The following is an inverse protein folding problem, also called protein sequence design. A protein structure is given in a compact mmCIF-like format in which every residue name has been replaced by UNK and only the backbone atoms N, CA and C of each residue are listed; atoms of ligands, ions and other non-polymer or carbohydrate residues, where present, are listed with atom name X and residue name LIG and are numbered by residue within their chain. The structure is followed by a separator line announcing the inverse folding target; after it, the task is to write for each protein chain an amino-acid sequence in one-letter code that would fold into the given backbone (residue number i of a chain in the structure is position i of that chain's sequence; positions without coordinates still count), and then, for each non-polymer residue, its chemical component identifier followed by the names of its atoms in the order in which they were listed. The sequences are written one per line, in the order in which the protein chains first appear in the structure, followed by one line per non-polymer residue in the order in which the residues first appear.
data_IF_559552713857
#
_entry.id   IF_559552713857
#
_cell.length_a   1.000
_cell.length_b   1.000
_cell.length_c   1.000
_cell.angle_alpha   90.00
_cell.angle_beta   90.00
_cell.angle_gamma   90.00
#
_symmetry.space_group_name_H-M   'P 1'
#
loop_
_entity.id
_entity.type
_entity.pdbx_description
1 polymer ?
#
# COMPACT_ATOMS: atom_id res chain seq x y z
N UNK A 1 -13.25 12.47 -18.28
CA UNK A 1 -12.27 13.03 -17.65
C UNK A 1 -10.86 12.39 -18.19
N UNK A 2 -9.85 12.25 -17.93
CA UNK A 2 -8.40 12.15 -18.45
C UNK A 2 -8.06 11.40 -17.15
N UNK A 3 -7.45 10.13 -16.76
CA UNK A 3 -7.01 9.21 -15.70
C UNK A 3 -5.59 8.25 -16.59
N UNK A 4 -4.73 9.39 -15.65
CA UNK A 4 -3.09 8.19 -16.05
C UNK A 4 -3.03 7.63 -14.84
N UNK A 5 -2.31 6.49 -15.06
CA UNK A 5 -1.87 5.38 -14.09
C UNK A 5 -0.64 5.22 -14.68
N UNK A 6 0.15 5.07 -14.11
CA UNK A 6 1.93 5.53 -14.22
C UNK A 6 2.53 4.45 -13.08
N UNK A 7 2.32 2.92 -14.13
CA UNK A 7 2.99 1.89 -13.27
C UNK A 7 4.68 1.22 -14.00
N UNK A 8 5.56 1.08 -12.57
CA UNK A 8 6.51 1.58 -13.23
C UNK A 8 7.24 -0.45 -13.53
N UNK A 9 6.60 -1.12 -12.78
CA UNK A 9 7.43 -2.78 -13.15
C UNK A 9 6.97 -3.19 -14.02
N UNK A 10 5.23 -3.12 -14.53
CA UNK A 10 5.37 -3.63 -16.07
C UNK A 10 6.37 -3.77 -17.01
N UNK A 11 7.40 -3.17 -17.32
CA UNK A 11 8.32 -2.67 -18.59
C UNK A 11 9.89 -2.54 -17.60
N UNK A 12 9.90 -2.33 -16.63
CA UNK A 12 10.94 -2.21 -15.76
C UNK A 12 11.52 -3.05 -14.89
N UNK A 13 10.71 -4.43 -14.13
CA UNK A 13 10.78 -5.57 -13.82
C UNK A 13 10.53 -6.72 -13.73
N UNK A 14 10.55 -7.41 -14.65
CA UNK A 14 10.31 -8.40 -14.75
C UNK A 14 9.54 -9.66 -14.04
N UNK A 15 10.15 -9.13 -12.87
CA UNK A 15 10.02 -9.89 -11.89
C UNK A 15 8.29 -9.77 -11.18
N UNK A 16 7.94 -8.18 -10.60
CA UNK A 16 7.33 -7.74 -10.55
C UNK A 16 5.80 -7.40 -11.67
N UNK A 17 6.54 -7.35 -12.56
CA UNK A 17 5.58 -7.05 -14.00
C UNK A 17 3.87 -7.80 -14.06
N UNK A 18 4.24 -9.01 -13.39
CA UNK A 18 2.71 -9.77 -13.69
C UNK A 18 1.94 -9.09 -12.12
N UNK A 19 2.66 -8.73 -11.39
CA UNK A 19 1.83 -8.12 -10.38
C UNK A 19 1.32 -6.39 -10.31
N UNK A 20 2.64 -6.16 -11.13
CA UNK A 20 2.06 -4.51 -11.22
C UNK A 20 0.63 -4.15 -12.96
N UNK A 21 0.91 -5.56 -13.88
CA UNK A 21 -0.05 -5.64 -15.03
C UNK A 21 -1.49 -5.68 -14.10
N UNK A 22 -1.59 -6.55 -13.09
CA UNK A 22 -3.14 -7.45 -12.77
C UNK A 22 -3.51 -5.79 -11.88
N UNK A 23 -2.33 -4.78 -11.55
CA UNK A 23 -3.23 -3.60 -10.84
C UNK A 23 -3.92 -2.77 -11.47
N UNK A 24 -3.35 -2.80 -12.41
CA UNK A 24 -3.04 -1.77 -13.80
C UNK A 24 -4.36 -2.37 -14.21
N UNK A 25 -4.73 -3.59 -14.50
CA UNK A 25 -5.92 -4.08 -15.47
C UNK A 25 -6.98 -3.51 -14.49
N UNK A 26 -7.05 -3.98 -13.05
CA UNK A 26 -8.05 -3.83 -11.88
C UNK A 26 -8.74 -1.96 -12.15
N UNK A 27 -7.37 -1.42 -11.82
CA UNK A 27 -7.91 0.33 -11.73
C UNK A 27 -8.10 0.41 -12.83
N UNK A 28 -7.93 0.02 -14.30
CA UNK A 28 -8.25 0.36 -15.68
C UNK A 28 -9.56 0.16 -15.68
N UNK A 29 -9.81 -1.13 -15.34
CA UNK A 29 -11.22 -1.43 -15.30
C UNK A 29 -12.43 -0.27 -14.98
N UNK A 30 -12.54 -0.43 -13.74
CA UNK A 30 -13.07 0.09 -12.84
C UNK A 30 -13.16 1.72 -12.93
N UNK A 31 -12.01 2.67 -13.25
CA UNK A 31 -11.79 4.16 -14.35
C UNK A 31 -13.06 4.06 -15.54
N UNK A 32 -12.47 3.17 -16.16
CA UNK A 32 -13.67 2.51 -17.78
C UNK A 32 -15.01 2.05 -17.74
N UNK A 33 -15.23 1.67 -16.69
CA UNK A 33 -16.80 1.39 -16.05
C UNK A 33 -17.31 2.82 -15.54
N UNK A 34 -16.79 4.26 -15.05
CA UNK A 34 -17.19 4.88 -14.99
C UNK A 34 -16.94 6.08 -15.49
N UNK A 35 -16.88 5.54 -16.59
CA UNK A 35 -16.64 5.88 -18.24
C UNK A 35 -15.40 7.32 -18.04
N UNK A 36 -14.11 6.98 -17.93
CA UNK A 36 -12.92 7.76 -17.37
C UNK A 36 -12.53 7.27 -18.74
N UNK A 37 -11.36 8.35 -19.45
CA UNK A 37 -10.26 7.37 -20.54
C UNK A 37 -9.20 7.17 -19.64
N UNK A 38 -8.05 5.83 -19.68
CA UNK A 38 -7.42 5.85 -19.24
C UNK A 38 -6.25 5.88 -20.38
N UNK A 39 -5.31 6.45 -19.23
CA UNK A 39 -3.76 7.02 -20.35
C UNK A 39 -2.44 5.63 -19.59
N UNK A 40 -1.96 5.59 -20.25
CA UNK A 40 -0.36 4.45 -20.01
C UNK A 40 0.69 4.36 -20.41
N UNK A 41 1.20 4.48 -19.37
CA UNK A 41 2.97 4.77 -20.33
C UNK A 41 3.06 3.66 -20.72
N UNK A 42 3.73 4.12 -22.30
CA UNK A 42 4.49 2.91 -23.14
C UNK A 42 5.27 2.27 -22.63
N UNK A 43 6.06 1.98 -21.73
CA UNK A 43 7.92 2.15 -21.98
C UNK A 43 9.02 3.02 -22.02
N UNK A 44 9.86 2.64 -21.78
CA UNK A 44 11.33 4.13 -21.73
C UNK A 44 11.65 4.68 -21.08
N UNK A 45 12.17 5.63 -20.67
CA UNK A 45 12.03 6.56 -19.64
C UNK A 45 10.59 7.19 -19.07
N UNK A 46 10.32 6.22 -18.10
CA UNK A 46 9.56 6.01 -16.94
C UNK A 46 9.11 7.53 -16.72
N UNK A 47 10.20 7.97 -15.91
CA UNK A 47 10.10 9.94 -15.47
C UNK A 47 9.63 10.68 -17.00
N UNK A 48 9.97 10.52 -18.10
CA UNK A 48 10.08 11.34 -19.23
C UNK A 48 8.80 11.01 -19.44
N UNK A 49 7.82 9.64 -19.59
CA UNK A 49 6.60 9.20 -19.86
C UNK A 49 5.90 9.71 -18.70
N UNK A 50 5.66 10.04 -17.50
CA UNK A 50 5.07 11.24 -16.38
C UNK A 50 5.06 12.19 -17.03
N UNK A 51 6.21 13.03 -17.29
CA UNK A 51 6.17 14.43 -18.07
C UNK A 51 5.35 14.87 -19.26
N UNK A 52 5.34 13.89 -20.06
CA UNK A 52 4.98 13.62 -21.17
C UNK A 52 3.43 13.36 -21.11
N UNK A 53 2.79 12.71 -20.69
CA UNK A 53 1.40 12.43 -19.79
C UNK A 53 0.51 12.85 -19.42
N UNK A 54 0.94 13.67 -18.40
CA UNK A 54 0.29 13.49 -16.88
C UNK A 54 -0.54 15.36 -17.60
N UNK A 55 0.30 15.95 -18.25
CA UNK A 55 -0.41 17.67 -18.25
C UNK A 55 -1.90 17.08 -19.45
N UNK A 56 -2.01 16.19 -19.96
CA UNK A 56 -3.25 15.86 -21.08
C UNK A 56 -4.42 15.19 -20.44
N UNK A 57 -4.07 14.80 -18.81
CA UNK A 57 -4.87 14.35 -17.74
C UNK A 57 -5.48 14.78 -16.84
N UNK A 58 -6.29 14.72 -16.66
CA UNK A 58 -7.01 15.50 -15.43
C UNK A 58 -6.53 15.09 -13.99
N UNK A 59 -6.40 13.98 -13.91
CA UNK A 59 -6.11 12.84 -12.59
C UNK A 59 -4.45 12.22 -13.39
N UNK A 60 -4.07 11.72 -12.19
CA UNK A 60 -3.11 10.76 -12.04
C UNK A 60 -2.88 9.69 -10.69
N UNK A 61 -2.36 8.91 -11.30
CA UNK A 61 -1.64 8.03 -9.75
C UNK A 61 -0.43 7.09 -10.19
N UNK A 62 0.51 7.36 -9.65
CA UNK A 62 1.70 6.50 -9.68
C UNK A 62 1.82 5.26 -9.09
N UNK A 63 1.95 3.76 -9.55
CA UNK A 63 2.02 2.57 -8.65
C UNK A 63 4.09 2.76 -9.21
N UNK A 64 4.96 2.19 -8.04
CA UNK A 64 6.33 1.92 -8.39
C UNK A 64 6.76 1.26 -7.16
N UNK A 65 8.07 0.91 -7.10
CA UNK A 65 8.61 0.42 -5.77
C UNK A 65 9.00 1.58 -5.14
N UNK A 66 9.09 1.16 -3.65
CA UNK A 66 9.36 2.69 -2.61
C UNK A 66 10.24 3.16 -2.94
N UNK A 67 11.62 2.57 -3.21
CA UNK A 67 12.59 3.56 -3.48
C UNK A 67 12.74 4.47 -4.77
N UNK A 68 11.56 4.58 -5.42
CA UNK A 68 11.32 5.56 -6.34
C UNK A 68 10.35 6.34 -6.59
N UNK A 69 8.93 5.74 -6.10
CA UNK A 69 7.55 6.18 -5.97
C UNK A 69 7.78 7.51 -5.56
N UNK A 70 7.92 8.29 -4.46
CA UNK A 70 7.91 9.65 -4.09
C UNK A 70 8.29 10.40 -5.08
N UNK A 71 9.83 10.07 -5.71
CA UNK A 71 9.93 10.48 -6.91
C UNK A 71 9.01 10.91 -8.08
N UNK A 72 8.94 9.81 -8.68
CA UNK A 72 7.30 9.73 -9.90
C UNK A 72 6.36 10.17 -9.49
N UNK A 73 5.65 10.03 -8.04
CA UNK A 73 4.70 11.00 -7.91
C UNK A 73 5.00 12.54 -7.50
N UNK A 74 6.13 12.94 -7.42
CA UNK A 74 6.03 14.61 -7.41
C UNK A 74 6.82 15.03 -8.81
N UNK A 75 6.96 14.29 -9.86
CA UNK A 75 7.04 14.64 -11.05
C UNK A 75 5.00 14.39 -11.62
N UNK A 76 4.74 13.54 -11.34
CA UNK A 76 3.08 13.55 -11.30
C UNK A 76 2.54 14.86 -11.17
N UNK A 77 2.68 15.48 -9.99
CA UNK A 77 2.17 16.35 -9.02
C UNK A 77 2.43 17.51 -9.70
N UNK A 78 3.54 17.83 -10.42
CA UNK A 78 3.89 18.89 -11.00
C UNK A 78 2.68 19.28 -12.21
N UNK A 79 2.18 18.22 -12.77
CA UNK A 79 1.81 18.49 -14.06
C UNK A 79 -0.06 18.16 -13.99
N UNK A 80 -0.72 17.15 -12.85
CA UNK A 80 -1.79 16.86 -12.26
C UNK A 80 -2.28 16.18 -11.35
N UNK A 81 -3.94 16.50 -11.01
CA UNK A 81 -3.96 16.02 -9.40
C UNK A 81 -4.01 15.14 -9.18
N UNK A 82 -2.98 14.63 -8.57
CA UNK A 82 -2.64 13.25 -7.68
C UNK A 82 -3.91 12.83 -7.26
N UNK A 83 -4.01 11.51 -7.37
CA UNK A 83 -5.24 10.80 -6.62
C UNK A 83 -4.72 9.25 -5.76
N UNK A 84 -3.50 9.29 -5.58
CA UNK A 84 -2.62 8.85 -4.39
C UNK A 84 -2.44 9.82 -3.45
N UNK A 85 -0.99 9.15 -2.39
CA UNK A 85 -0.62 9.87 -1.17
C UNK A 85 0.35 10.79 -2.12
N UNK A 86 0.28 12.05 -1.33
CA UNK A 86 1.62 13.07 -1.88
C UNK A 86 3.05 12.48 -1.41
N UNK A 87 3.82 12.96 -2.79
CA UNK A 87 5.12 12.46 -2.40
C UNK A 87 5.90 12.87 -1.54
N UNK A 88 5.66 13.78 -0.51
CA UNK A 88 6.20 13.41 0.92
C UNK A 88 5.92 12.86 1.90
N UNK A 89 4.44 12.70 1.71
CA UNK A 89 4.03 11.18 2.81
C UNK A 89 4.48 10.25 2.27
N UNK A 90 4.58 10.02 0.54
CA UNK A 90 5.26 8.82 0.17
C UNK A 90 6.59 8.02 0.95
N UNK A 91 7.55 9.84 0.69
CA UNK A 91 8.51 9.47 1.17
C UNK A 91 8.99 9.30 2.79
N UNK A 92 7.68 9.61 3.58
CA UNK A 92 8.17 9.20 4.85
C UNK A 92 7.62 7.31 5.05
N UNK A 93 6.52 7.01 4.41
CA UNK A 93 6.02 5.76 4.21
C UNK A 93 7.05 4.56 3.76
N UNK A 94 7.96 5.50 2.54
CA UNK A 94 9.23 4.37 2.12
C UNK A 94 10.21 4.29 2.29
N UNK A 95 10.29 4.48 3.81
CA UNK A 95 11.10 4.43 4.96
C UNK A 95 10.57 3.73 6.32
N UNK A 96 10.48 2.76 6.34
CA UNK A 96 10.13 1.29 7.20
C UNK A 96 10.85 1.82 8.60
N UNK A 97 11.65 2.70 8.98
CA UNK A 97 12.78 3.06 10.31
C UNK A 97 11.72 4.39 10.42
N UNK A 98 11.39 5.27 9.61
CA UNK A 98 11.04 6.81 9.76
C UNK A 98 9.85 6.48 10.15
N UNK A 99 8.88 5.83 9.23
CA UNK A 99 7.27 5.30 9.65
C UNK A 99 6.84 4.70 10.89
N UNK A 100 7.73 3.36 11.05
CA UNK A 100 7.68 2.99 12.45
C UNK A 100 7.97 3.95 13.54
N UNK A 101 8.92 5.23 13.58
CA UNK A 101 9.55 5.66 14.52
C UNK A 101 8.16 6.84 14.90
N UNK A 102 7.63 7.41 14.06
CA UNK A 102 6.53 8.04 14.24
C UNK A 102 5.11 7.11 14.41
N UNK A 103 4.94 6.08 14.25
CA UNK A 103 3.94 5.45 15.05
C UNK A 103 4.02 4.82 16.19
N UNK A 104 5.29 4.77 16.20
CA UNK A 104 5.62 4.63 17.90
C UNK A 104 5.23 5.66 18.85
N UNK A 105 5.69 6.47 18.27
CA UNK A 105 5.82 8.17 18.96
C UNK A 105 4.37 8.24 19.28
N UNK A 106 3.46 7.74 18.52
CA UNK A 106 1.71 8.32 18.66
C UNK A 106 0.79 6.85 19.17
N UNK A 107 2.06 6.13 20.08
CA UNK A 107 1.40 4.86 20.27
C UNK A 107 0.57 3.76 20.00
N UNK A 108 1.03 3.75 18.10
CA UNK A 108 0.95 2.31 17.74
C UNK A 108 2.29 1.30 17.71
N UNK A 109 2.00 0.08 18.00
CA UNK A 109 2.47 -0.71 17.86
C UNK A 109 3.31 -1.22 16.98
N UNK A 110 4.27 -1.18 16.84
CA UNK A 110 5.38 -1.56 15.53
C UNK A 110 6.65 -2.74 16.39
N UNK A 111 6.88 -3.64 15.43
CA UNK A 111 8.40 -4.31 15.75
C UNK A 111 9.40 -3.03 16.36
N UNK A 112 10.01 -3.26 17.51
CA UNK A 112 11.38 -2.73 18.10
C UNK A 112 12.38 -3.37 16.81
N UNK A 113 13.24 -1.97 16.86
CA UNK A 113 14.63 -2.45 15.80
C UNK A 113 15.59 -2.96 17.38
N UNK A 114 16.00 -3.84 17.27
CA UNK A 114 17.04 -4.18 17.94
C UNK A 114 18.24 -4.87 17.73
N UNK A 115 19.19 -4.39 18.34
CA UNK A 115 20.67 -4.76 17.96
C UNK A 115 20.75 -6.80 17.99
N UNK A 116 22.40 -6.88 17.46
CA UNK A 116 22.43 -8.54 17.22
C UNK A 116 22.53 -9.57 18.99
N UNK A 117 22.69 -8.41 19.78
CA UNK A 117 22.85 -9.17 20.93
C UNK A 117 21.34 -9.15 22.11
N UNK A 118 20.50 -8.89 20.92
CA UNK A 118 18.69 -9.32 21.64
C UNK A 118 18.45 -10.52 21.68
N UNK A 119 18.27 -11.05 22.64
CA UNK A 119 18.01 -12.68 23.34
C UNK A 119 17.07 -13.28 22.01
N UNK A 120 15.70 -12.89 21.73
CA UNK A 120 14.82 -13.38 20.90
C UNK A 120 15.39 -13.47 19.51
N UNK A 121 14.13 -14.35 18.75
CA UNK A 121 14.37 -13.81 17.45
C UNK A 121 14.37 -12.62 16.58
N UNK A 122 14.43 -12.55 15.74
CA UNK A 122 15.05 -11.57 15.07
C UNK A 122 14.52 -11.20 13.17
N UNK A 123 13.79 -10.46 13.22
CA UNK A 123 13.91 -10.37 11.33
C UNK A 123 15.08 -9.24 10.84
N UNK A 124 15.76 -9.20 9.98
CA UNK A 124 16.31 -8.38 9.15
C UNK A 124 15.48 -8.33 7.72
N UNK A 125 15.78 -7.06 7.23
CA UNK A 125 14.83 -6.51 6.70
C UNK A 125 15.42 -5.08 5.78
N UNK A 126 15.04 -4.45 4.61
CA UNK A 126 15.40 -3.60 3.92
C UNK A 126 14.62 -2.53 4.66
N UNK A 127 15.47 -0.99 4.90
CA UNK A 127 14.74 -0.15 5.21
C UNK A 127 13.64 0.34 4.24
N UNK A 128 14.25 0.23 3.17
CA UNK A 128 13.70 0.84 1.71
C UNK A 128 13.15 -0.89 0.93
N UNK A 129 11.82 -1.08 0.60
CA UNK A 129 11.60 -2.67 -0.16
C UNK A 129 9.98 -2.74 -0.17
N UNK A 130 9.77 -3.64 -1.36
CA UNK A 130 8.70 -4.46 -1.12
C UNK A 130 8.57 -5.61 -1.25
N UNK A 131 7.07 -6.26 -1.14
CA UNK A 131 6.83 -7.70 -1.98
C UNK A 131 7.32 -9.22 -1.02
N UNK A 132 8.54 -8.45 0.64
CA UNK A 132 8.61 -9.31 1.13
C UNK A 132 10.47 -9.84 0.57
N UNK A 133 10.81 -8.98 -0.31
CA UNK A 133 11.77 -9.41 -0.59
C UNK A 133 13.02 -8.71 0.08
N UNK A 134 14.16 -9.25 0.44
CA UNK A 134 15.32 -9.18 1.47
C UNK A 134 14.36 -9.48 2.77
N UNK A 135 14.21 -9.58 3.04
CA UNK A 135 13.04 -10.28 4.64
C UNK A 135 13.50 -11.68 4.67
N UNK A 136 13.83 -11.81 6.05
CA UNK A 136 14.49 -12.93 6.39
C UNK A 136 14.70 -13.08 8.20
N UNK A 137 14.57 -14.33 8.68
CA UNK A 137 14.82 -14.39 10.15
C UNK A 137 16.13 -13.98 10.16
N UNK A 138 16.85 -13.44 10.94
CA UNK A 138 18.22 -13.34 11.24
C UNK A 138 18.94 -14.64 11.55
N UNK A 139 19.95 -15.03 10.92
CA UNK A 139 20.91 -16.20 11.77
C UNK A 139 21.77 -14.80 13.25
N UNK A 140 22.28 -16.45 13.93
CA UNK A 140 22.62 -16.00 15.53
C UNK A 140 24.06 -14.24 15.36
N UNK A 141 23.70 -13.60 16.00
CA UNK A 141 24.57 -12.65 15.60
C UNK A 141 24.74 -12.23 14.63
N UNK A 142 23.80 -12.25 13.26
CA UNK A 142 23.98 -11.73 11.86
C UNK A 142 23.42 -10.13 12.63
N UNK A 143 24.30 -9.57 11.65
CA UNK A 143 24.11 -7.72 11.85
C UNK A 143 23.36 -7.33 10.22
N UNK A 144 22.59 -6.77 10.71
CA UNK A 144 22.02 -6.10 8.93
C UNK A 144 23.18 -5.36 8.05
N UNK A 145 23.13 -5.05 7.06
CA UNK A 145 23.50 -4.50 5.74
C UNK A 145 23.85 -3.20 5.68
N UNK A 146 24.30 -2.61 5.03
CA UNK A 146 24.05 -1.08 4.54
C UNK A 146 22.57 -0.93 4.18
N UNK A 147 21.58 -0.34 4.33
CA UNK A 147 20.35 -0.25 3.89
C UNK A 147 19.18 -1.30 4.45
N UNK A 148 19.51 -2.38 5.52
CA UNK A 148 18.55 -3.21 5.96
C UNK A 148 18.49 -2.80 7.67
N UNK A 149 17.67 -2.64 8.38
CA UNK A 149 17.11 -2.76 9.69
C UNK A 149 16.96 -3.87 10.70
N UNK A 150 16.82 -4.34 11.61
CA UNK A 150 16.83 -5.45 12.31
C UNK A 150 15.50 -5.00 13.29
N UNK A 151 14.94 -5.92 13.29
CA UNK A 151 13.84 -5.47 14.50
C UNK A 151 12.98 -6.94 15.17
N UNK A 152 12.84 -7.10 16.05
CA UNK A 152 12.42 -8.30 16.83
C UNK A 152 11.03 -8.84 15.97
N UNK A 153 11.05 -10.84 16.31
CA UNK A 153 10.38 -10.90 15.36
C UNK A 153 8.94 -11.18 16.27
N UNK A 154 7.77 -10.74 15.70
CA UNK A 154 6.67 -10.43 16.15
C UNK A 154 5.89 -12.21 15.68
N UNK A 155 5.75 -13.18 16.50
CA UNK A 155 4.66 -14.49 15.97
C UNK A 155 3.21 -13.95 16.10
N UNK A 156 2.64 -14.33 14.82
CA UNK A 156 1.23 -13.85 15.14
C UNK A 156 0.95 -13.98 13.43
N UNK A 157 -0.35 -13.80 12.99
CA UNK A 157 -1.27 -14.10 12.26
C UNK A 157 -1.40 -12.76 11.33
N UNK A 158 -0.54 -13.33 9.86
CA UNK A 158 -0.66 -11.54 8.88
C UNK A 158 -1.62 -11.62 8.33
N UNK A 159 -1.74 -10.05 8.31
CA UNK A 159 -3.01 -9.60 7.57
C UNK A 159 -2.82 -8.18 7.09
N UNK A 160 -3.46 -7.53 6.08
CA UNK A 160 -3.33 -6.03 5.75
C UNK A 160 -4.78 -5.87 5.80
N UNK A 161 -4.60 -3.88 6.25
CA UNK A 161 -5.76 -3.40 5.91
C UNK A 161 -5.71 -2.17 4.80
N UNK A 162 -6.93 -2.54 3.83
CA UNK A 162 -6.64 -1.61 2.73
C UNK A 162 -7.65 -0.57 3.11
N UNK A 163 -7.38 0.87 2.62
CA UNK A 163 -8.21 2.21 3.40
C UNK A 163 -7.62 2.99 2.19
N UNK A 164 -8.77 3.77 2.08
CA UNK A 164 -8.55 5.48 1.23
C UNK A 164 -8.71 6.16 2.12
N UNK A 165 -7.42 7.00 2.11
CA UNK A 165 -7.48 8.66 2.90
C UNK A 165 -7.86 9.05 1.97
N UNK A 166 -8.54 9.93 2.63
CA UNK A 166 -9.40 11.60 2.38
C UNK A 166 -8.63 13.01 1.82
N UNK A 167 -8.55 13.39 0.90
CA UNK A 167 -8.13 14.74 0.70
C UNK A 167 -8.97 16.19 1.51
N UNK A 168 -8.04 17.37 1.86
CA UNK A 168 -9.22 18.25 2.28
C UNK A 168 -8.81 19.05 1.47
N UNK A 169 -10.25 19.59 0.65
CA UNK A 169 -10.25 20.84 -0.10
C UNK A 169 -10.84 21.81 0.58
N UNK A 170 -9.61 22.80 0.58
CA UNK A 170 -9.88 23.89 1.39
C UNK A 170 -8.93 24.94 1.67
N UNK A 171 -9.15 26.47 1.35
CA UNK A 171 -7.95 27.59 1.17
C UNK A 171 -6.98 27.69 2.63
N UNK A 172 -7.26 26.70 3.45
CA UNK A 172 -6.31 26.67 4.64
C UNK A 172 -5.28 25.33 4.53
N UNK A 173 -3.90 25.79 3.90
CA UNK A 173 -2.69 25.38 4.72
C UNK A 173 -2.77 23.61 5.34
N UNK A 174 -2.77 22.83 4.57
CA UNK A 174 -1.87 21.78 4.55
C UNK A 174 -1.60 20.58 5.50
N UNK A 175 -3.11 21.35 6.52
CA UNK A 175 -3.40 20.41 7.65
C UNK A 175 -4.37 19.48 7.61
N UNK A 176 -4.16 18.23 7.80
CA UNK A 176 -4.70 16.69 7.45
C UNK A 176 -5.79 17.75 8.45
N UNK A 177 -7.64 17.55 8.03
CA UNK A 177 -8.59 18.04 8.58
C UNK A 177 -10.03 17.03 8.57
N UNK A 178 -9.50 15.99 9.38
CA UNK A 178 -10.26 15.03 9.69
C UNK A 178 -11.37 14.64 8.61
N UNK A 179 -11.38 14.81 7.34
CA UNK A 179 -12.27 13.65 6.78
C UNK A 179 -12.14 11.95 7.03
N UNK A 180 -12.81 11.79 7.52
CA UNK A 180 -12.88 10.21 7.64
C UNK A 180 -12.57 9.21 6.33
N UNK A 181 -11.19 8.54 6.64
CA UNK A 181 -10.95 7.76 5.99
C UNK A 181 -12.11 6.76 5.49
N UNK A 182 -11.99 6.29 3.82
CA UNK A 182 -12.60 4.76 3.42
C UNK A 182 -12.33 3.55 3.83
N UNK A 183 -12.63 2.86 4.63
CA UNK A 183 -12.28 1.51 4.83
C UNK A 183 -12.38 0.60 3.88
N UNK A 184 -11.56 -0.26 3.43
CA UNK A 184 -12.18 -1.07 2.07
C UNK A 184 -12.25 -2.78 2.60
N UNK A 185 -11.04 -3.29 2.96
CA UNK A 185 -11.21 -4.58 3.19
C UNK A 185 -9.91 -4.66 4.32
N UNK A 186 -10.14 -5.44 5.10
CA UNK A 186 -9.08 -7.23 5.88
C UNK A 186 -9.13 -7.69 5.02
N UNK A 187 -7.83 -8.06 4.69
CA UNK A 187 -7.14 -9.04 3.82
C UNK A 187 -6.13 -10.13 4.87
N UNK A 188 -6.83 -11.45 4.46
CA UNK A 188 -5.69 -12.19 5.04
C UNK A 188 -4.46 -12.26 4.12
N UNK A 189 -2.95 -12.61 4.85
CA UNK A 189 -2.00 -12.88 4.20
C UNK A 189 -1.60 -13.86 3.87
N UNK A 190 -0.83 -14.55 2.90
CA UNK A 190 -0.02 -16.16 2.98
C UNK A 190 1.62 -15.23 2.72
N UNK A 191 2.07 -15.20 4.11
CA UNK A 191 3.45 -14.68 4.30
C UNK A 191 4.14 -15.77 5.27
N UNK A 192 5.13 -15.88 5.36
CA UNK A 192 5.92 -17.01 6.48
C UNK A 192 7.11 -17.07 5.87
N UNK A 193 8.53 -17.33 6.58
CA UNK A 193 9.36 -17.57 6.12
C UNK A 193 9.50 -18.97 5.81
N UNK A 194 10.13 -19.47 4.45
CA UNK A 194 10.44 -20.30 3.75
C UNK A 194 11.96 -21.27 4.75
N UNK A 195 11.91 -22.48 4.78
CA UNK A 195 13.33 -23.23 5.28
C UNK A 195 14.21 -22.82 5.20
N UNK A 196 14.63 -21.77 4.28
CA UNK A 196 15.55 -20.89 4.44
C UNK A 196 16.01 -19.47 5.65
N UNK A 197 14.85 -19.71 6.26
CA UNK A 197 14.20 -18.30 6.81
C UNK A 197 14.11 -16.83 5.84
N UNK A 198 13.67 -16.95 4.76
CA UNK A 198 13.69 -16.18 4.18
C UNK A 198 12.07 -15.97 3.96
N UNK A 199 11.73 -14.73 4.08
CA UNK A 199 9.89 -14.74 4.03
C UNK A 199 9.66 -14.48 2.43
N UNK A 200 8.42 -15.34 1.95
CA UNK A 200 7.69 -15.43 1.12
C UNK A 200 6.27 -15.13 1.16
N UNK A 201 5.96 -14.35 0.13
CA UNK A 201 4.29 -13.66 -0.11
C UNK A 201 3.53 -14.54 -1.33
N UNK A 202 2.69 -15.53 -0.95
CA UNK A 202 2.01 -16.23 -2.29
C UNK A 202 0.80 -14.97 -2.17
N UNK A 203 0.35 -14.45 -1.91
CA UNK A 203 -1.28 -13.66 -2.13
C UNK A 203 -1.91 -13.33 -0.83
N UNK A 204 -3.32 -13.79 -0.93
CA UNK A 204 -3.68 -13.93 0.13
C UNK A 204 -5.54 -14.20 0.09
N UNK A 205 -6.44 -13.81 1.22
CA UNK A 205 -8.10 -13.73 1.02
C UNK A 205 -8.40 -12.38 1.27
N UNK A 206 -9.53 -12.18 0.61
CA UNK A 206 -10.23 -11.15 0.93
C UNK A 206 -11.65 -11.02 0.33
N UNK A 207 -12.52 -10.23 1.03
CA UNK A 207 -12.38 -9.77 1.99
C UNK A 207 -12.39 -11.03 3.51
N UNK A 208 -11.77 -10.77 4.73
CA UNK A 208 -11.53 -11.53 6.05
C UNK A 208 -12.10 -11.09 7.44
N UNK A 209 -12.93 -11.23 8.17
CA UNK A 209 -13.33 -10.90 9.52
C UNK A 209 -13.05 -11.49 10.62
N UNK A 210 -11.80 -10.74 11.01
CA UNK A 210 -11.11 -11.52 11.99
C UNK A 210 -11.98 -10.93 13.34
N UNK A 211 -11.43 -11.69 14.43
CA UNK A 211 -12.24 -11.30 16.04
C UNK A 211 -11.77 -9.77 16.17
N UNK A 212 -10.58 -9.32 16.20
CA UNK A 212 -10.22 -8.10 16.04
C UNK A 212 -10.43 -6.64 15.08
N UNK A 213 -10.97 -7.45 14.32
CA UNK A 213 -11.18 -6.27 13.29
C UNK A 213 -11.82 -4.89 13.55
N UNK A 214 -12.66 -5.12 14.65
CA UNK A 214 -12.51 -3.37 14.93
C UNK A 214 -11.78 -2.47 15.15
N UNK A 215 -10.65 -3.05 16.45
CA UNK A 215 -9.42 -2.33 16.51
C UNK A 215 -8.08 -2.19 15.13
N UNK A 216 -8.32 -3.09 14.19
CA UNK A 216 -7.44 -3.09 13.18
C UNK A 216 -7.73 -1.99 12.25
N UNK A 217 -9.15 -1.65 12.02
CA UNK A 217 -9.80 -0.58 11.06
C UNK A 217 -8.94 0.74 11.87
N UNK A 218 -9.23 0.95 13.18
CA UNK A 218 -9.10 1.84 14.34
C UNK A 218 -7.44 2.11 13.99
N UNK A 219 -6.39 0.58 14.27
CA UNK A 219 -5.17 1.10 14.36
C UNK A 219 -4.37 1.62 12.48
N UNK A 220 -5.28 1.17 11.73
CA UNK A 220 -4.84 1.49 10.17
C UNK A 220 -5.79 3.42 9.71
N UNK A 221 -6.45 3.60 10.60
CA UNK A 221 -7.04 5.20 10.70
C UNK A 221 -5.90 5.92 10.98
N UNK A 222 -5.93 5.60 12.11
CA UNK A 222 -5.12 6.08 12.80
C UNK A 222 -3.34 6.57 12.57
N UNK A 223 -2.76 5.18 11.60
CA UNK A 223 -1.58 5.04 10.91
C UNK A 223 -1.36 5.97 9.80
N UNK A 224 -3.16 6.43 8.92
CA UNK A 224 -2.66 6.84 7.56
C UNK A 224 -2.92 8.39 8.25
N UNK A 225 -3.75 8.55 9.09
CA UNK A 225 -3.60 10.19 9.56
C UNK A 225 -2.48 10.75 9.91
N UNK A 226 -1.37 9.61 10.88
CA UNK A 226 -0.30 9.93 11.53
C UNK A 226 0.94 10.39 10.12
N UNK A 227 0.83 9.62 9.26
CA UNK A 227 1.84 9.54 8.24
C UNK A 227 1.34 10.50 6.99
N UNK A 228 0.22 10.98 7.05
CA UNK A 228 0.01 12.08 6.33
C UNK A 228 -0.89 11.17 4.58
N UNK A 229 -1.00 9.67 4.72
CA UNK A 229 -1.68 9.26 3.40
C UNK A 229 -2.99 9.65 3.14
N UNK A 230 -2.76 9.77 1.59
CA UNK A 230 -4.36 10.10 0.75
C UNK A 230 -3.73 8.60 -0.09
N UNK A 231 -5.45 8.41 -0.73
CA UNK A 231 -5.55 7.44 -1.78
C UNK A 231 -5.77 6.57 -1.08
N UNK A 232 -5.08 5.34 -1.68
CA UNK A 232 -5.29 3.92 -1.81
C UNK A 232 -4.41 3.57 -0.76
N UNK A 233 -4.22 3.13 0.56
CA UNK A 233 -2.95 2.89 1.34
C UNK A 233 -3.14 1.33 1.93
N UNK A 234 -2.14 0.49 1.63
CA UNK A 234 -2.34 -1.12 2.12
C UNK A 234 -1.47 -0.84 3.74
N UNK A 235 -1.57 -1.34 4.59
CA UNK A 235 -1.20 -1.29 5.92
C UNK A 235 -0.65 -2.84 6.87
N UNK A 236 0.32 -3.69 6.42
CA UNK A 236 0.26 -4.83 6.62
C UNK A 236 0.37 -4.78 8.57
N UNK A 237 -0.03 -5.97 8.64
CA UNK A 237 -0.09 -5.61 10.33
C UNK A 237 0.22 -7.23 10.70
N UNK A 238 1.19 -7.44 12.11
CA UNK A 238 0.86 -8.94 12.71
C UNK A 238 -0.19 -8.83 13.87
N UNK A 239 -1.22 -9.75 14.15
CA UNK A 239 -2.18 -9.81 15.13
C UNK A 239 -1.57 -10.88 15.95
N UNK A 240 -1.27 -10.37 17.01
CA UNK A 240 -0.14 -11.63 18.11
C UNK A 240 -1.74 -11.11 19.21
N UNK A 241 -0.65 -10.72 20.72
CA UNK A 241 -1.16 -10.35 22.05
C UNK A 241 -1.71 -8.64 21.93
N UNK A 242 -0.95 -7.98 21.02
CA UNK A 242 -1.12 -7.10 20.21
C UNK A 242 -1.18 -6.99 18.80
N UNK A 243 -1.58 -5.99 18.16
CA UNK A 243 -1.49 -5.43 16.63
C UNK A 243 -0.65 -4.94 16.23
N UNK A 244 0.58 -5.23 15.38
CA UNK A 244 1.38 -4.75 15.12
C UNK A 244 1.30 -3.98 13.40
N UNK A 245 1.70 -2.74 13.45
CA UNK A 245 1.95 -2.23 12.22
C UNK A 245 3.51 -2.50 11.58
N UNK A 246 3.64 -3.39 10.84
CA UNK A 246 4.79 -4.10 10.16
C UNK A 246 5.67 -3.03 8.89
N UNK A 247 4.41 -2.54 8.15
CA UNK A 247 4.87 -1.86 6.82
C UNK A 247 3.56 -1.11 5.90
N UNK A 248 3.84 -0.25 5.66
CA UNK A 248 2.74 0.63 5.34
C UNK A 248 3.16 0.80 3.55
N UNK A 249 1.95 0.56 3.09
CA UNK A 249 2.12 0.86 1.33
C UNK A 249 1.40 1.77 1.08
N UNK A 250 2.00 3.08 0.56
CA UNK A 250 1.01 4.44 0.37
C UNK A 250 0.95 4.19 -1.27
N UNK A 251 0.66 3.28 -1.57
CA UNK A 251 0.11 2.90 -3.19
C UNK A 251 -1.22 1.56 -3.19
N UNK A 252 -1.30 1.59 -4.34
CA UNK A 252 -2.17 0.09 -4.53
C UNK A 252 -1.48 -0.86 -4.37
N UNK A 253 -1.68 -2.33 -3.84
CA UNK A 253 -1.11 -3.49 -3.58
C UNK A 253 -2.26 -4.31 -4.03
N UNK A 254 -1.39 -5.74 -3.56
CA UNK A 254 -1.79 -7.13 -4.65
C UNK A 254 -3.21 -6.84 -4.37
N UNK A 255 -3.78 -6.72 -2.74
CA UNK A 255 -4.97 -6.96 -2.11
C UNK A 255 -6.08 -6.70 -3.07
N UNK A 256 -5.90 -5.40 -3.96
CA UNK A 256 -6.78 -4.18 -4.67
C UNK A 256 -6.98 -4.84 -5.80
N UNK A 257 -6.76 -6.22 -5.97
CA UNK A 257 -6.93 -7.13 -7.53
C UNK A 257 -8.45 -8.16 -7.24
N UNK A 258 -8.48 -8.53 -5.83
CA UNK A 258 -9.14 -9.37 -4.97
C UNK A 258 -10.42 -7.87 -4.63
N UNK A 259 -9.97 -7.29 -4.12
CA UNK A 259 -10.57 -6.09 -3.25
C UNK A 259 -12.19 -5.52 -4.73
N UNK A 260 -11.44 -5.34 -5.98
CA UNK A 260 -12.53 -5.35 -6.87
C UNK A 260 -13.74 -5.91 -7.21
N UNK A 261 -13.18 -7.41 -6.49
CA UNK A 261 -14.82 -8.42 -7.29
C UNK A 261 -15.43 -8.73 -5.77
N UNK A 262 -15.01 -8.09 -4.90
CA UNK A 262 -15.92 -8.26 -3.60
C UNK A 262 -16.64 -7.19 -3.22
N UNK A 263 -16.38 -5.40 -3.55
CA UNK A 263 -16.88 -4.64 -3.34
C UNK A 263 -18.11 -4.21 -4.49
N UNK A 264 -18.99 -3.45 -4.04
CA UNK A 264 -20.05 -3.45 -5.19
C UNK A 264 -19.50 -1.65 -5.96
N UNK A 265 -18.54 -1.14 -4.87
CA UNK A 265 -18.32 0.42 -5.42
C UNK A 265 -17.37 0.01 -6.04
N UNK A 266 -17.34 0.60 -7.53
CA UNK A 266 -16.24 0.80 -8.43
C UNK A 266 -15.09 1.77 -7.68
N UNK A 267 -13.76 1.25 -7.90
CA UNK A 267 -12.79 2.17 -6.97
C UNK A 267 -12.26 3.21 -7.24
N UNK A 268 -12.17 3.22 -8.76
CA UNK A 268 -12.00 4.45 -9.69
C UNK A 268 -12.87 5.79 -8.42
N UNK A 269 -14.39 5.69 -8.62
CA UNK A 269 -15.34 6.42 -8.00
C UNK A 269 -15.07 6.39 -6.10
N UNK A 270 -14.65 5.66 -5.68
CA UNK A 270 -14.10 5.81 -4.37
C UNK A 270 -12.53 6.88 -4.40
N UNK A 271 -12.08 6.52 -4.68
CA UNK A 271 -10.63 7.34 -4.94
C UNK A 271 -10.81 8.52 -5.46
N UNK A 272 -11.67 9.09 -6.22
CA UNK A 272 -12.08 10.71 -7.44
C UNK A 272 -12.90 10.87 -6.20
N UNK A 273 -14.06 10.63 -5.44
CA UNK A 273 -14.52 10.88 -4.52
C UNK A 273 -13.70 11.23 -3.03
N UNK A 274 -12.59 10.43 -2.41
CA UNK A 274 -11.39 11.07 -1.59
C UNK A 274 -10.80 11.72 -1.79
N UNK A 275 -10.76 12.36 -3.31
CA UNK A 275 -9.45 13.41 -3.24
C UNK A 275 -10.29 14.46 -3.86
N UNK A 276 -11.72 14.52 -4.11
CA UNK A 276 -12.02 15.95 -4.05
C UNK A 276 -13.27 16.64 -2.59
N UNK A 277 -12.74 15.26 -1.87
CA UNK A 277 -12.86 15.71 -0.10
C UNK A 277 -14.42 15.27 -0.11
N UNK A 278 -14.74 14.44 -0.66
CA UNK A 278 -16.25 14.18 -0.61
C UNK A 278 -16.14 12.40 -0.67
N UNK A 279 -15.42 11.64 0.18
CA UNK A 279 -15.41 10.24 0.69
C UNK A 279 -16.79 9.63 0.52
N UNK A 280 -17.09 8.28 0.03
CA UNK A 280 -18.27 7.78 0.66
C UNK A 280 -18.08 7.28 1.97
N UNK A 281 -19.19 7.12 3.05
CA UNK A 281 -19.12 6.87 4.13
C UNK A 281 -18.41 5.60 4.30
N UNK A 282 -18.28 4.14 3.50
CA UNK A 282 -18.29 3.02 3.25
C UNK A 282 -18.13 2.49 2.34
N UNK A 283 -17.63 1.09 2.12
CA UNK A 283 -17.54 0.50 0.59
C UNK A 283 -18.72 -0.58 1.51
N UNK A 284 -20.12 -1.45 0.28
CA UNK A 284 -20.43 -2.85 0.55
C UNK A 284 -19.91 -3.62 -0.28
N UNK A 285 -20.47 -5.01 0.72
CA UNK A 285 -19.76 -6.57 -0.19
C UNK A 285 -20.46 -6.87 -0.87
N UNK A 286 -20.51 -7.83 -1.79
CA UNK A 286 -21.34 -8.44 -2.69
C UNK A 286 -21.94 -9.58 -2.38
N UNK A 287 -20.66 -9.93 -1.06
CA UNK A 287 -21.20 -11.27 -0.17
C UNK A 287 -20.11 -12.48 -1.06
N UNK A 288 -19.08 -12.27 -1.91
CA UNK A 288 -18.41 -13.03 -2.22
C UNK A 288 -16.67 -12.67 -1.49
N UNK A 289 -15.89 -13.83 -1.29
CA UNK A 289 -14.52 -13.79 -1.27
C UNK A 289 -13.53 -13.86 -2.33
N UNK A 290 -12.77 -13.43 -2.64
CA UNK A 290 -11.39 -13.32 -3.35
C UNK A 290 -10.35 -13.98 -2.57
N UNK A 291 -9.68 -15.34 -3.78
CA UNK A 291 -8.46 -15.87 -3.12
C UNK A 291 -7.36 -14.84 -4.12
N UNK A 292 -6.54 -14.40 -4.39
CA UNK A 292 -6.02 -13.86 -4.78
C UNK A 292 -4.13 -14.27 -4.81
N UNK A 293 -3.52 -14.63 -5.93
CA UNK A 293 -1.68 -14.75 -5.68
C UNK A 293 -1.34 -13.80 -5.84
N UNK A 294 0.39 -13.80 -5.49
CA UNK A 294 1.41 -12.86 -5.76
C UNK A 294 1.15 -12.68 -7.40
N UNK A 295 1.13 -13.09 -8.20
CA UNK A 295 1.30 -12.64 -9.80
C UNK A 295 0.05 -12.27 -10.65
N UNK A 296 -1.40 -11.90 -9.38
CA UNK A 296 -2.52 -11.17 -9.92
C UNK A 296 -3.39 -12.03 -10.36
N UNK A 297 -3.32 -13.75 -10.47
CA UNK A 297 -4.66 -14.52 -10.72
C UNK A 297 -5.48 -14.28 -9.52
N UNK A 298 -6.98 -14.18 -9.64
CA UNK A 298 -7.95 -14.23 -8.58
C UNK A 298 -8.97 -15.28 -9.41
N UNK A 299 -9.50 -15.29 -7.98
CA UNK A 299 -10.46 -16.98 -7.75
C UNK A 299 -11.60 -16.40 -7.06
N UNK A 300 -12.49 -16.20 -7.30
CA UNK A 300 -13.90 -15.76 -6.59
C UNK A 300 -15.21 -16.47 -5.88
N UNK A 301 -15.11 -16.87 -4.74
CA UNK A 301 -16.24 -18.04 -4.34
C UNK A 301 -17.40 -16.96 -3.67
#
# INVERSE_FOLDING_TARGET
MKVLIAEYTTFHDPHLAPEGRAMVSALKKSFEKCGHEVILPQGGDFNAEIERLAPECDYGIVIAPDAMLSKFTHTLELATHNIGTDSTAVAVCASKRLSSKLLANVGINVPKEVGCDFAGKRVIKPVKGEGSIGVRIAKDGEEPKEGEMSVEYIEGEHYSVSIVGSRVVGEACGFYSGLPPVFLTINKQNSYPNENGNFVYEGGVTPVHPEREAEMIEVAKKTIETLGCQGYTGIDMIVADEIYVVDVNSRPTMSLVGIVEVIEEEIADVLLKATVGLPPEGVHYNGKTAKYDAEGGVVVE
#
